data_IF_602359476150
#
_entry.id   IF_602359476150
#
_cell.length_a   1.000
_cell.length_b   1.000
_cell.length_c   1.000
_cell.angle_alpha   90.00
_cell.angle_beta   90.00
_cell.angle_gamma   90.00
#
_symmetry.space_group_name_H-M   'P 1'
#
loop_
_entity.id
_entity.type
_entity.pdbx_description
1 polymer ?
#
# COMPACT_ATOMS: atom_id res chain seq x y z
N UNK A 1 -15.31 -37.73 13.54
CA UNK A 1 -14.90 -36.76 12.80
C UNK A 1 -15.07 -35.37 12.25
N UNK A 2 -16.42 -34.85 12.28
CA UNK A 2 -16.71 -33.51 12.19
C UNK A 2 -16.33 -32.50 12.89
N UNK A 3 -15.56 -32.75 14.31
CA UNK A 3 -15.14 -31.92 14.62
C UNK A 3 -13.72 -31.32 14.99
N UNK A 4 -13.00 -32.25 14.04
CA UNK A 4 -11.70 -32.00 13.05
C UNK A 4 -11.71 -31.27 11.87
N UNK A 5 -12.50 -31.38 11.22
CA UNK A 5 -13.17 -30.64 10.17
C UNK A 5 -13.76 -28.93 10.65
N UNK A 6 -13.98 -28.78 11.79
CA UNK A 6 -14.40 -27.91 12.16
C UNK A 6 -13.63 -26.59 12.88
N UNK A 7 -12.05 -27.33 13.14
CA UNK A 7 -11.18 -26.60 13.71
C UNK A 7 -10.07 -26.34 12.74
N UNK A 8 -9.56 -27.54 11.59
CA UNK A 8 -8.68 -28.33 11.01
C UNK A 8 -9.02 -26.96 9.70
N UNK A 9 -10.02 -26.68 9.22
CA UNK A 9 -10.35 -26.15 8.03
C UNK A 9 -9.97 -24.47 8.18
N UNK A 10 -10.24 -23.90 9.53
CA UNK A 10 -10.44 -22.37 9.41
C UNK A 10 -9.00 -22.18 9.99
N UNK A 11 -7.81 -23.18 10.62
CA UNK A 11 -6.17 -23.28 10.80
C UNK A 11 -6.03 -22.79 9.63
N UNK A 12 -6.47 -24.05 8.87
CA UNK A 12 -5.44 -24.33 7.47
C UNK A 12 -6.20 -22.60 6.58
N UNK A 13 -6.75 -22.26 6.84
CA UNK A 13 -7.48 -20.42 5.94
C UNK A 13 -6.37 -20.17 6.86
N UNK A 14 -6.23 -19.84 8.09
CA UNK A 14 -5.99 -18.50 8.48
C UNK A 14 -4.12 -18.74 8.01
N UNK A 15 -3.62 -20.11 8.34
CA UNK A 15 -2.28 -19.70 7.90
C UNK A 15 -1.69 -19.60 6.78
N UNK A 16 -2.63 -19.90 5.38
CA UNK A 16 -3.11 -19.35 4.16
C UNK A 16 -3.55 -17.63 3.90
N UNK A 17 -4.10 -17.72 4.85
CA UNK A 17 -4.11 -15.93 4.70
C UNK A 17 -3.34 -15.39 4.87
N UNK A 18 -1.98 -15.55 6.13
CA UNK A 18 -1.05 -14.91 6.73
C UNK A 18 -0.08 -15.28 5.89
N UNK A 19 -0.08 -16.08 5.25
CA UNK A 19 1.15 -16.93 3.96
C UNK A 19 1.15 -15.36 3.03
N UNK A 20 -0.19 -15.33 2.09
CA UNK A 20 -0.39 -14.51 1.36
C UNK A 20 -0.51 -12.97 2.25
N UNK A 21 -0.48 -12.70 3.35
CA UNK A 21 -0.16 -11.26 3.94
C UNK A 21 1.16 -11.03 3.70
N UNK A 22 1.94 -11.89 3.95
CA UNK A 22 3.66 -12.07 4.03
C UNK A 22 3.80 -11.48 2.58
N UNK A 23 3.73 -12.32 1.49
CA UNK A 23 3.60 -12.11 0.63
C UNK A 23 3.14 -11.10 -0.01
N UNK A 24 2.02 -10.27 0.31
CA UNK A 24 1.77 -8.32 -0.36
C UNK A 24 2.26 -7.84 0.28
N UNK A 25 3.13 -8.01 1.69
CA UNK A 25 3.46 -6.41 2.25
C UNK A 25 4.99 -6.64 2.21
N UNK A 26 5.65 -8.34 1.19
CA UNK A 26 6.93 -7.95 0.99
C UNK A 26 7.17 -7.17 0.16
N UNK A 27 6.71 -6.77 -0.97
CA UNK A 27 7.27 -5.37 -1.80
C UNK A 27 7.08 -4.28 -0.65
N UNK A 28 5.83 -3.55 -0.32
CA UNK A 28 6.05 -2.86 0.91
C UNK A 28 6.63 -2.24 1.80
N UNK A 29 7.40 -3.40 2.39
CA UNK A 29 8.72 -3.69 2.99
C UNK A 29 10.03 -2.99 2.13
N UNK A 30 9.83 -2.65 1.06
CA UNK A 30 11.27 -2.71 0.55
C UNK A 30 10.78 -0.77 0.29
N UNK A 31 9.61 -0.57 0.29
CA UNK A 31 9.43 0.40 0.28
C UNK A 31 9.80 1.57 1.33
N UNK A 32 9.28 0.99 2.42
CA UNK A 32 9.37 1.59 3.92
C UNK A 32 10.70 1.68 3.91
N UNK A 33 11.56 0.42 3.85
CA UNK A 33 12.88 0.43 4.25
C UNK A 33 13.58 1.45 3.32
N UNK A 34 13.24 1.50 1.86
CA UNK A 34 13.96 3.17 1.00
C UNK A 34 13.57 4.22 1.48
N UNK A 35 12.49 4.53 2.41
CA UNK A 35 12.00 5.60 2.71
C UNK A 35 12.62 6.15 4.47
N UNK A 36 13.51 5.09 4.58
CA UNK A 36 14.85 5.07 5.82
C UNK A 36 15.89 5.37 5.59
N UNK A 37 16.48 5.15 4.14
CA UNK A 37 17.78 4.79 3.77
C UNK A 37 18.52 6.41 3.37
N UNK A 38 19.72 6.54 4.00
CA UNK A 38 20.17 8.08 3.81
C UNK A 38 20.62 8.05 2.69
N UNK A 39 20.24 8.80 1.90
CA UNK A 39 20.68 9.85 0.42
C UNK A 39 21.22 8.78 -0.36
N UNK A 40 22.22 8.34 -1.26
CA UNK A 40 22.44 7.41 -2.36
C UNK A 40 22.30 5.94 -1.93
N UNK A 41 22.27 5.69 -0.96
CA UNK A 41 22.65 4.23 -0.24
C UNK A 41 21.63 3.01 -0.91
N UNK A 42 20.56 3.74 -1.22
CA UNK A 42 20.07 2.84 -2.19
C UNK A 42 20.42 2.24 -3.76
N UNK A 43 21.67 2.95 -4.02
CA UNK A 43 22.30 2.81 -5.57
C UNK A 43 23.30 1.78 -4.90
N UNK A 44 23.71 1.43 -3.38
CA UNK A 44 24.36 0.07 -2.72
C UNK A 44 24.36 -0.72 -3.96
N UNK A 45 25.42 -2.22 -3.88
CA UNK A 45 24.57 -3.32 -4.49
C UNK A 45 24.90 -4.34 -3.26
N UNK A 46 24.67 -3.70 -1.56
CA UNK A 46 24.56 -4.07 -0.73
C UNK A 46 23.14 -4.62 -0.29
N UNK A 47 23.03 -5.98 -0.21
CA UNK A 47 21.52 -6.53 -0.21
C UNK A 47 21.17 -6.55 1.59
N UNK A 48 21.49 -5.43 1.96
CA UNK A 48 21.03 -5.76 3.38
C UNK A 48 19.21 -5.67 4.16
N UNK A 49 18.67 -6.34 4.74
CA UNK A 49 17.32 -6.42 4.80
C UNK A 49 16.95 -4.53 5.52
N UNK A 50 17.63 -4.46 6.56
CA UNK A 50 17.93 -3.41 7.05
C UNK A 50 18.66 -2.43 7.21
N UNK A 51 18.33 -0.86 6.85
CA UNK A 51 19.68 -0.24 6.54
C UNK A 51 20.49 -0.24 7.70
N UNK A 52 22.01 0.40 7.53
CA UNK A 52 22.50 0.56 9.02
C UNK A 52 22.73 1.88 9.31
N UNK A 53 22.66 2.52 8.71
CA UNK A 53 22.13 3.81 9.90
C UNK A 53 20.72 4.57 9.19
N UNK A 54 19.44 4.20 9.69
CA UNK A 54 17.99 4.70 9.31
C UNK A 54 18.30 6.10 9.80
N UNK A 55 17.35 7.12 8.93
CA UNK A 55 17.47 8.60 8.55
C UNK A 55 16.03 9.10 8.87
N UNK A 56 15.66 10.19 8.66
CA UNK A 56 14.31 10.29 8.77
C UNK A 56 14.59 12.10 7.26
N UNK A 57 15.59 11.93 6.75
CA UNK A 57 16.00 13.34 6.11
C UNK A 57 15.20 13.34 4.50
N UNK A 58 14.73 11.87 4.48
CA UNK A 58 14.04 11.77 2.95
C UNK A 58 12.50 12.31 3.09
N UNK A 59 12.24 12.00 4.73
CA UNK A 59 11.06 12.70 4.81
C UNK A 59 10.97 14.59 5.44
N UNK A 60 12.14 14.79 5.63
CA UNK A 60 12.23 16.40 5.95
C UNK A 60 12.58 16.46 4.36
N UNK A 61 13.00 16.04 3.66
CA UNK A 61 13.86 16.76 2.19
C UNK A 61 11.82 17.03 1.59
N UNK A 62 10.97 15.72 1.62
CA UNK A 62 10.04 15.69 0.58
C UNK A 62 8.90 16.80 1.37
N UNK A 63 9.16 17.46 2.50
CA UNK A 63 8.46 18.55 3.24
C UNK A 63 8.88 20.00 2.84
N UNK A 64 10.41 20.15 2.77
CA UNK A 64 11.06 21.70 2.67
C UNK A 64 11.51 21.46 0.91
N UNK A 65 11.96 21.04 0.54
CA UNK A 65 12.52 20.66 -0.93
C UNK A 65 12.23 20.60 -1.95
N UNK A 66 10.89 20.14 -2.14
CA UNK A 66 9.92 19.30 -3.34
C UNK A 66 8.57 20.08 -2.68
N UNK A 67 7.81 20.41 -4.02
CA UNK A 67 6.66 20.85 -3.85
C UNK A 67 5.30 19.51 -3.67
N UNK A 68 5.92 18.45 -2.47
CA UNK A 68 4.34 17.11 -2.40
C UNK A 68 3.57 17.57 -2.02
N UNK A 69 3.46 18.38 -0.94
CA UNK A 69 2.07 18.88 -0.34
C UNK A 69 1.32 19.00 -1.71
N UNK A 70 1.31 20.33 -2.67
CA UNK A 70 0.63 20.50 -3.84
C UNK A 70 0.55 19.43 -5.11
N UNK A 71 1.70 18.34 -4.95
CA UNK A 71 1.03 16.95 -5.77
C UNK A 71 0.26 16.44 -4.85
N UNK A 72 0.37 16.38 -3.51
CA UNK A 72 -0.37 15.14 -2.93
C UNK A 72 -2.24 15.59 -3.02
N UNK A 73 -2.39 17.14 -2.62
CA UNK A 73 -3.39 17.72 -3.02
C UNK A 73 -3.91 17.84 -4.56
N UNK A 74 -3.13 17.69 -5.38
CA UNK A 74 -3.34 17.48 -6.93
C UNK A 74 -4.47 16.43 -7.12
N UNK A 75 -3.32 15.22 -6.58
CA UNK A 75 -3.64 13.79 -6.98
C UNK A 75 -4.72 13.42 -6.44
N UNK A 76 -5.28 13.88 -4.46
CA UNK A 76 -6.96 13.99 -4.56
C UNK A 76 -7.95 14.48 -4.57
N UNK A 77 -8.03 15.88 -5.20
CA UNK A 77 -8.69 16.79 -5.67
C UNK A 77 -9.01 15.85 -7.05
N UNK A 78 -8.74 14.92 -7.99
CA UNK A 78 -8.30 14.20 -9.37
C UNK A 78 -9.00 13.28 -8.63
N UNK A 79 -8.80 12.25 -8.28
CA UNK A 79 -8.99 10.73 -7.22
C UNK A 79 -10.51 11.29 -7.24
N UNK A 80 -11.21 12.21 -6.35
CA UNK A 80 -12.31 12.32 -5.50
C UNK A 80 -12.82 13.03 -6.75
N UNK A 81 -12.83 13.56 -7.52
CA UNK A 81 -13.56 14.36 -8.64
C UNK A 81 -14.15 13.11 -9.33
N UNK A 82 -12.90 12.22 -9.48
CA UNK A 82 -13.08 11.11 -10.83
C UNK A 82 -14.41 10.20 -10.30
N UNK A 83 -14.01 9.89 -8.60
CA UNK A 83 -14.68 8.94 -7.78
C UNK A 83 -16.21 9.14 -7.76
N UNK A 84 -16.56 10.45 -7.49
CA UNK A 84 -18.02 11.41 -7.71
C UNK A 84 -18.25 11.81 -8.99
N UNK A 85 -17.45 11.92 -10.43
CA UNK A 85 -17.66 11.94 -11.32
C UNK A 85 -18.30 10.36 -11.55
N UNK A 86 -17.93 9.13 -11.21
CA UNK A 86 -17.93 7.19 -11.89
C UNK A 86 -19.04 6.80 -11.08
N UNK A 87 -19.04 7.47 -9.89
CA UNK A 87 -20.43 7.50 -9.00
C UNK A 87 -21.89 7.52 -9.22
N UNK A 88 -21.94 8.66 -9.60
CA UNK A 88 -22.92 9.19 -9.92
C UNK A 88 -23.32 8.42 -11.37
N UNK A 89 -22.42 8.49 -12.32
CA UNK A 89 -22.60 7.39 -14.02
C UNK A 89 -23.06 6.41 -13.60
N UNK A 90 -22.10 5.69 -12.81
CA UNK A 90 -22.47 4.33 -12.54
C UNK A 90 -24.11 3.99 -11.86
N UNK A 91 -24.00 4.59 -10.78
CA UNK A 91 -25.25 4.52 -9.96
C UNK A 91 -26.58 4.91 -10.92
N UNK A 92 -26.70 5.87 -11.51
CA UNK A 92 -28.24 6.41 -12.33
C UNK A 92 -28.18 5.38 -13.56
N UNK A 93 -27.03 4.39 -14.05
CA UNK A 93 -26.84 3.56 -15.20
C UNK A 93 -27.36 2.10 -14.64
N UNK A 94 -26.79 2.32 -13.59
CA UNK A 94 -27.02 0.62 -12.65
C UNK A 94 -28.60 0.74 -12.59
N UNK A 95 -29.15 1.92 -12.23
CA UNK A 95 -30.21 2.28 -11.93
C UNK A 95 -31.67 1.70 -12.96
N UNK A 96 -31.11 2.32 -13.69
CA UNK A 96 -31.61 2.26 -15.64
C UNK A 96 -31.59 1.00 -15.83
N UNK A 97 -30.70 -0.26 -15.81
CA UNK A 97 -31.07 -1.47 -15.87
C UNK A 97 -31.56 -2.50 -15.42
N UNK A 98 -31.67 -2.03 -13.98
CA UNK A 98 -31.86 -2.90 -12.50
C UNK A 98 -33.45 -2.64 -12.82
N UNK A 99 -34.94 -2.05 -13.43
CA UNK A 99 -36.08 -1.48 -13.66
C UNK A 99 -35.95 -1.65 -15.05
#
# INVERSE_FOLDING_TARGET
>A
MKVVSRFGVPLLIYIFLIAMTIFALFPAFFVVQAAFRPGQSLYSLSLSLWPDHPTLDNFTYIFTKIPFPTWLRNSLGVSIGTMIAGLIGSATGAYALSR
#
